data_IF_325853969914
#
_entry.id   IF_325853969914
#
_cell.length_a   1.000
_cell.length_b   1.000
_cell.length_c   1.000
_cell.angle_alpha   90.00
_cell.angle_beta   90.00
_cell.angle_gamma   90.00
#
_symmetry.space_group_name_H-M   'P 1'
#
loop_
_entity.id
_entity.type
_entity.pdbx_description
1 polymer ?
#
# COMPACT_ATOMS: atom_id res chain seq x y z
N UNK A 1 30.78 -50.58 -30.01
CA UNK A 1 31.22 -49.69 -29.42
C UNK A 1 30.93 -48.67 -29.67
N UNK A 2 29.97 -48.19 -29.09
CA UNK A 2 29.06 -46.69 -29.30
C UNK A 2 29.59 -45.40 -28.51
N UNK A 3 30.04 -44.45 -29.43
CA UNK A 3 30.27 -43.17 -29.17
C UNK A 3 29.48 -42.38 -28.88
N UNK A 4 28.83 -41.93 -27.54
CA UNK A 4 28.40 -41.32 -26.63
C UNK A 4 28.52 -39.38 -27.31
N UNK A 5 28.20 -39.17 -28.21
CA UNK A 5 28.53 -37.43 -28.60
C UNK A 5 27.86 -36.81 -27.53
N UNK A 6 29.10 -36.20 -26.38
CA UNK A 6 28.36 -34.93 -25.33
C UNK A 6 27.93 -33.60 -26.81
N UNK A 7 26.55 -33.88 -25.35
CA UNK A 7 25.57 -32.62 -26.23
C UNK A 7 26.63 -31.35 -26.13
N UNK A 8 26.90 -30.37 -26.83
CA UNK A 8 27.63 -29.19 -26.60
C UNK A 8 27.04 -28.32 -25.51
N UNK A 9 26.95 -27.71 -24.23
CA UNK A 9 26.38 -26.57 -23.45
C UNK A 9 26.07 -25.75 -24.66
N UNK A 10 25.13 -25.02 -25.24
CA UNK A 10 25.13 -23.56 -25.90
C UNK A 10 25.59 -22.81 -24.85
N UNK A 11 26.91 -21.91 -25.51
CA UNK A 11 27.69 -21.07 -24.41
C UNK A 11 26.88 -19.90 -24.84
N UNK A 12 26.01 -19.09 -23.81
CA UNK A 12 25.22 -18.32 -23.84
C UNK A 12 26.05 -17.11 -24.23
N UNK A 13 25.84 -15.80 -25.20
CA UNK A 13 26.80 -14.83 -25.42
C UNK A 13 26.55 -14.17 -23.93
N UNK A 14 27.56 -13.20 -23.97
CA UNK A 14 28.28 -12.52 -23.00
C UNK A 14 26.97 -11.07 -23.51
N UNK A 15 27.05 -10.97 -24.69
CA UNK A 15 25.73 -9.44 -25.46
C UNK A 15 24.37 -10.10 -25.21
N UNK A 16 24.14 -11.56 -25.18
CA UNK A 16 22.82 -12.02 -24.79
C UNK A 16 22.58 -11.77 -23.47
N UNK A 17 23.66 -12.08 -22.37
CA UNK A 17 23.36 -11.96 -21.41
C UNK A 17 23.14 -10.45 -20.75
N UNK A 18 24.00 -9.31 -21.51
CA UNK A 18 23.68 -8.02 -21.23
C UNK A 18 22.42 -7.44 -21.63
N UNK A 19 21.88 -7.91 -22.97
CA UNK A 19 20.77 -7.78 -23.34
C UNK A 19 19.68 -8.35 -22.33
N UNK A 20 19.37 -9.58 -21.95
CA UNK A 20 18.65 -9.46 -20.83
C UNK A 20 18.40 -9.02 -19.49
N UNK A 21 19.66 -8.85 -18.98
CA UNK A 21 20.11 -7.85 -17.79
C UNK A 21 19.33 -6.43 -17.95
N UNK A 22 19.30 -5.92 -19.63
CA UNK A 22 18.94 -4.70 -19.78
C UNK A 22 17.27 -4.89 -19.55
N UNK A 23 16.98 -5.86 -20.76
CA UNK A 23 15.44 -6.47 -20.61
C UNK A 23 14.81 -6.34 -19.28
N UNK A 24 15.39 -7.28 -18.15
CA UNK A 24 15.23 -7.34 -16.75
C UNK A 24 15.32 -5.89 -16.11
N UNK A 25 15.87 -5.30 -16.29
CA UNK A 25 16.29 -3.80 -15.84
C UNK A 25 15.27 -3.18 -15.96
N UNK A 26 14.17 -3.15 -17.82
CA UNK A 26 13.48 -3.01 -17.98
C UNK A 26 11.99 -2.05 -17.58
N UNK A 27 11.85 -3.49 -17.05
CA UNK A 27 10.19 -3.84 -16.17
C UNK A 27 10.50 -3.34 -14.78
N UNK A 28 10.67 -1.97 -14.45
CA UNK A 28 9.82 -1.80 -12.74
C UNK A 28 8.79 -1.77 -13.12
N UNK A 29 8.14 -2.83 -12.49
CA UNK A 29 6.78 -3.06 -12.04
C UNK A 29 6.77 -2.99 -10.78
N UNK A 30 5.86 -2.20 -10.31
CA UNK A 30 5.24 -1.72 -9.20
C UNK A 30 4.26 -1.61 -8.73
N UNK A 31 2.89 -2.65 -8.14
CA UNK A 31 1.87 -2.30 -7.74
C UNK A 31 1.06 -2.88 -6.39
N UNK A 32 0.28 -2.35 -5.94
CA UNK A 32 -0.31 -3.18 -4.54
C UNK A 32 -1.74 -2.72 -4.14
N UNK A 33 -2.04 -3.64 -3.45
CA UNK A 33 -3.61 -3.70 -3.08
C UNK A 33 -3.95 -3.94 -1.78
N UNK A 34 -4.32 -3.53 -0.84
CA UNK A 34 -3.78 -3.73 0.29
C UNK A 34 -5.57 -3.42 1.26
N UNK A 35 -5.80 -3.59 2.35
CA UNK A 35 -7.13 -3.50 2.84
C UNK A 35 -7.07 -3.75 4.63
N UNK A 36 -7.83 -2.94 4.97
CA UNK A 36 -8.32 -3.96 6.24
C UNK A 36 -9.28 -4.65 6.74
N UNK A 37 -8.81 -5.63 6.86
CA UNK A 37 -10.00 -6.73 7.15
C UNK A 37 -10.51 -6.99 8.44
N UNK A 38 -9.36 -6.75 9.72
CA UNK A 38 -10.02 -6.87 11.40
C UNK A 38 -10.17 -5.36 11.38
N UNK A 39 -11.29 -5.23 12.08
CA UNK A 39 -11.62 -3.87 13.16
C UNK A 39 -12.79 -4.28 14.09
N UNK A 40 -12.18 -4.69 15.62
CA UNK A 40 -12.83 -4.99 16.20
C UNK A 40 -13.49 -4.03 17.10
N UNK A 41 -14.92 -4.31 17.15
CA UNK A 41 -16.04 -2.84 17.77
C UNK A 41 -15.37 -2.49 19.02
N UNK A 42 -14.81 -2.84 19.53
CA UNK A 42 -14.40 -2.35 20.97
C UNK A 42 -13.29 -1.13 20.62
N UNK A 43 -12.21 -1.60 19.48
CA UNK A 43 -11.59 -0.24 19.27
C UNK A 43 -11.86 0.48 17.98
N UNK A 44 -12.92 0.22 17.82
CA UNK A 44 -13.46 1.52 16.88
C UNK A 44 -14.40 2.41 17.54
N UNK A 45 -15.07 1.30 18.62
CA UNK A 45 -15.64 2.71 19.51
C UNK A 45 -14.93 3.24 20.15
N UNK A 46 -13.74 3.52 19.99
CA UNK A 46 -13.00 4.67 21.12
C UNK A 46 -11.99 5.59 20.18
N UNK A 47 -12.05 6.62 20.43
CA UNK A 47 -10.79 7.42 19.41
C UNK A 47 -9.66 6.83 20.08
N UNK A 48 -9.10 7.06 19.21
CA UNK A 48 -7.51 6.95 19.20
C UNK A 48 -6.73 8.31 19.81
N UNK A 49 -5.66 8.48 20.67
CA UNK A 49 -5.50 9.84 21.51
C UNK A 49 -4.04 10.08 20.89
N UNK A 50 -3.55 9.23 20.46
CA UNK A 50 -2.06 9.57 19.83
C UNK A 50 -2.26 9.25 18.22
N UNK A 51 -1.84 9.66 17.79
CA UNK A 51 -1.02 9.16 15.64
C UNK A 51 -0.86 7.96 15.94
N UNK A 52 -1.52 7.37 15.50
CA UNK A 52 -1.31 5.63 15.38
C UNK A 52 -1.44 5.25 14.25
N UNK A 53 -0.62 4.39 13.07
CA UNK A 53 -0.40 3.76 12.54
C UNK A 53 -1.37 3.12 12.02
N UNK A 54 -1.27 3.06 11.08
CA UNK A 54 -2.65 2.20 10.40
C UNK A 54 -2.22 1.04 9.60
N UNK A 55 -2.34 0.19 9.55
CA UNK A 55 -1.74 -1.38 9.29
C UNK A 55 -2.88 -2.01 8.07
N UNK A 56 -2.54 -1.81 7.00
CA UNK A 56 -3.42 -2.71 6.23
C UNK A 56 -3.21 -4.20 6.50
N UNK A 57 -4.07 -4.87 7.16
CA UNK A 57 -3.55 -6.25 7.54
C UNK A 57 -3.84 -7.66 6.12
N UNK A 58 -4.83 -7.26 5.19
CA UNK A 58 -4.64 -7.76 4.44
C UNK A 58 -4.09 -7.93 2.94
N UNK A 59 -3.59 -8.37 2.26
CA UNK A 59 -2.45 -8.05 0.98
C UNK A 59 -3.08 -8.95 -0.27
N UNK A 60 -3.89 -7.80 -1.02
CA UNK A 60 -4.51 -9.18 -2.51
C UNK A 60 -2.99 -8.69 -3.34
N UNK A 61 -2.35 -8.16 -3.83
CA UNK A 61 -1.19 -7.78 -4.27
C UNK A 61 -0.42 -6.89 -4.04
N UNK A 62 0.74 -7.36 -4.39
CA UNK A 62 2.28 -6.70 -4.17
C UNK A 62 3.38 -6.95 -5.02
N UNK A 63 2.98 -6.48 -6.16
CA UNK A 63 4.35 -6.56 -7.50
C UNK A 63 5.38 -5.59 -6.93
N UNK A 64 6.73 -5.98 -6.99
CA UNK A 64 7.67 -4.96 -6.91
C UNK A 64 7.97 -4.98 -5.31
N UNK A 65 6.98 -5.62 -4.16
CA UNK A 65 7.38 -5.72 -3.05
C UNK A 65 7.29 -4.41 -2.39
N UNK A 66 7.06 -3.20 -2.49
CA UNK A 66 6.76 -1.58 -2.21
C UNK A 66 6.25 -1.77 -1.03
N UNK A 67 5.06 -2.78 -0.74
CA UNK A 67 4.15 -2.91 0.44
C UNK A 67 5.01 -3.53 1.70
N UNK A 68 5.03 -3.12 2.76
CA UNK A 68 5.48 -3.94 3.75
C UNK A 68 4.45 -4.26 4.63
N UNK A 69 4.00 -5.12 4.72
CA UNK A 69 2.45 -5.72 5.37
C UNK A 69 2.99 -5.72 6.79
N UNK A 70 3.86 -6.19 7.47
CA UNK A 70 4.26 -6.12 8.72
C UNK A 70 4.23 -4.61 9.43
N UNK A 71 4.62 -3.28 8.57
CA UNK A 71 4.94 -2.61 9.07
C UNK A 71 3.55 -1.14 9.24
N UNK A 72 2.79 -1.90 7.82
CA UNK A 72 1.78 -0.88 7.56
C UNK A 72 2.22 0.31 5.91
N UNK A 73 3.13 0.10 5.65
CA UNK A 73 3.86 1.26 5.43
C UNK A 73 4.23 0.71 3.49
N UNK A 74 4.07 1.73 2.65
CA UNK A 74 4.94 1.27 1.52
C UNK A 74 5.91 2.15 1.19
N UNK A 75 7.41 1.41 1.06
CA UNK A 75 8.70 1.94 0.75
C UNK A 75 9.08 1.90 -1.18
N UNK A 76 9.49 2.96 -1.59
CA UNK A 76 9.14 2.93 -3.02
C UNK A 76 11.25 2.21 -3.38
N UNK A 77 10.72 1.16 -3.97
CA UNK A 77 11.92 -0.04 -4.52
C UNK A 77 12.56 0.73 -5.40
N UNK A 78 11.95 1.77 -6.13
CA UNK A 78 12.39 2.49 -7.27
C UNK A 78 12.00 3.98 -7.72
N UNK A 79 12.87 4.68 -8.07
CA UNK A 79 12.66 6.60 -8.59
C UNK A 79 11.41 6.20 -9.46
N UNK A 80 10.42 7.48 -9.33
CA UNK A 80 9.44 7.87 -10.50
C UNK A 80 8.23 7.65 -9.81
N UNK A 81 7.44 7.91 -10.64
CA UNK A 81 6.30 9.10 -10.51
C UNK A 81 5.06 7.54 -9.93
N UNK A 82 4.74 7.73 -8.68
CA UNK A 82 3.71 6.86 -7.95
C UNK A 82 2.00 7.43 -8.35
N UNK A 83 0.96 6.49 -8.58
CA UNK A 83 -0.36 6.91 -7.98
C UNK A 83 -0.72 6.44 -6.98
N UNK A 84 -1.42 6.70 -5.99
CA UNK A 84 -1.66 6.15 -4.63
C UNK A 84 -3.25 6.36 -4.69
N UNK A 85 -4.08 5.59 -4.07
CA UNK A 85 -5.62 5.69 -3.94
C UNK A 85 -6.07 5.00 -2.31
N UNK A 86 -6.46 6.26 -1.63
CA UNK A 86 -6.70 5.40 -0.17
C UNK A 86 -8.20 6.06 -0.01
N UNK A 87 -8.73 4.99 0.42
CA UNK A 87 -10.50 4.81 0.65
C UNK A 87 -10.55 4.75 2.23
N UNK A 88 -11.27 5.50 2.73
CA UNK A 88 -11.76 5.41 4.52
C UNK A 88 -12.70 4.84 4.86
N UNK A 89 -13.65 3.94 5.38
CA UNK A 89 -14.87 3.58 5.30
C UNK A 89 -15.17 4.03 7.29
N UNK A 90 -16.13 4.90 7.31
CA UNK A 90 -16.69 5.25 8.79
C UNK A 90 -18.36 4.25 9.05
N UNK A 91 -18.38 3.94 10.28
CA UNK A 91 -19.64 3.10 10.51
C UNK A 91 -19.71 3.62 12.07
N UNK A 92 -21.06 3.91 12.15
CA UNK A 92 -21.94 4.96 13.48
C UNK A 92 -21.56 3.94 14.46
N UNK A 93 -21.07 4.13 15.81
CA UNK A 93 -21.08 3.53 16.94
C UNK A 93 -22.14 3.17 17.50
N UNK A 94 -22.03 1.52 18.27
CA UNK A 94 -22.87 0.66 19.37
C UNK A 94 -23.85 1.56 19.93
N UNK A 95 -23.28 3.07 20.38
CA UNK A 95 -24.36 3.92 20.86
C UNK A 95 -24.97 5.03 19.89
N UNK A 96 -25.45 4.57 18.85
CA UNK A 96 -25.85 5.44 17.49
C UNK A 96 -25.56 6.74 17.08
N UNK A 97 -23.93 7.42 18.04
CA UNK A 97 -23.36 8.57 17.82
C UNK A 97 -22.53 8.48 16.53
N UNK A 98 -22.15 10.01 15.80
CA UNK A 98 -21.36 9.79 14.92
C UNK A 98 -20.19 9.44 14.76
N UNK A 99 -19.39 8.73 14.19
CA UNK A 99 -17.71 8.23 14.10
C UNK A 99 -17.52 8.79 12.68
N UNK A 100 -15.73 9.71 13.67
CA UNK A 100 -15.18 10.52 12.70
C UNK A 100 -14.26 9.60 13.14
N UNK A 101 -13.64 9.46 11.11
CA UNK A 101 -12.48 8.64 10.87
C UNK A 101 -11.49 9.73 9.94
N UNK A 102 -10.62 9.86 10.46
CA UNK A 102 -9.29 10.51 9.66
C UNK A 102 -8.08 9.94 9.32
N UNK A 103 -7.94 9.67 8.44
CA UNK A 103 -6.63 9.32 7.96
C UNK A 103 -5.44 10.01 6.78
N UNK A 104 -4.31 10.09 7.60
CA UNK A 104 -3.42 10.92 6.74
C UNK A 104 -2.43 9.80 6.42
N UNK A 105 -2.17 10.53 4.81
CA UNK A 105 -0.90 9.25 4.21
C UNK A 105 0.04 10.75 4.31
N UNK A 106 1.11 10.09 5.01
CA UNK A 106 2.56 10.83 4.69
C UNK A 106 3.46 10.30 3.63
N UNK A 107 4.45 11.43 3.38
CA UNK A 107 5.59 10.97 2.61
C UNK A 107 6.70 11.37 3.23
N UNK A 108 7.16 10.67 3.94
CA UNK A 108 8.62 10.79 4.82
C UNK A 108 8.40 11.59 6.39
N UNK A 109 6.82 11.51 6.74
CA UNK A 109 6.59 12.19 8.04
C UNK A 109 5.72 13.35 7.33
N UNK A 110 5.83 13.57 5.95
CA UNK A 110 5.06 15.09 5.67
C UNK A 110 3.74 14.57 5.13
N UNK A 111 2.69 15.24 5.51
CA UNK A 111 1.35 14.74 5.19
C UNK A 111 1.05 15.19 3.60
N UNK A 112 0.51 14.67 3.00
CA UNK A 112 0.13 14.58 1.40
C UNK A 112 -1.22 14.06 0.92
N UNK A 113 -1.98 13.58 1.94
CA UNK A 113 -3.62 13.18 1.99
C UNK A 113 -4.35 12.80 3.36
N UNK A 114 -5.49 13.68 2.81
CA UNK A 114 -6.37 13.41 4.65
C UNK A 114 -7.85 13.48 4.28
N UNK A 115 -8.21 11.82 3.99
CA UNK A 115 -9.41 11.46 3.42
C UNK A 115 -9.97 11.20 4.98
N UNK A 116 -11.58 11.86 4.86
CA UNK A 116 -12.14 11.93 6.21
C UNK A 116 -13.62 11.59 6.40
N UNK A 117 -14.11 10.80 6.80
CA UNK A 117 -15.49 10.41 7.02
C UNK A 117 -16.52 10.23 8.20
N UNK A 118 -17.29 10.48 8.32
CA UNK A 118 -18.60 10.86 9.36
C UNK A 118 -19.76 9.88 9.21
N UNK A 119 -19.33 8.81 10.18
CA UNK A 119 -20.07 7.73 10.01
C UNK A 119 -21.48 7.71 10.64
N UNK A 120 -22.50 7.97 9.49
CA UNK A 120 -24.29 7.71 10.18
C UNK A 120 -24.87 7.37 8.91
N UNK A 121 -25.39 6.47 9.36
CA UNK A 121 -24.86 5.13 9.93
C UNK A 121 -23.45 5.05 8.79
N UNK A 122 -23.29 4.92 8.05
CA UNK A 122 -21.93 4.57 6.98
C UNK A 122 -21.83 5.87 6.14
N UNK A 123 -20.38 6.13 6.31
CA UNK A 123 -19.91 7.06 5.28
C UNK A 123 -18.75 6.40 4.41
N UNK A 124 -17.93 6.89 3.30
CA UNK A 124 -16.53 6.59 3.02
C UNK A 124 -16.54 8.31 2.35
N UNK A 125 -15.14 8.13 2.13
CA UNK A 125 -14.19 8.87 1.44
C UNK A 125 -13.20 8.03 0.93
N UNK A 126 -12.51 8.76 -0.65
CA UNK A 126 -12.00 8.32 -1.07
C UNK A 126 -10.50 9.13 -1.66
N UNK A 127 -9.53 9.34 -1.52
CA UNK A 127 -8.92 10.19 -2.15
C UNK A 127 -7.45 9.57 -2.59
N UNK A 128 -7.36 10.58 -3.68
CA UNK A 128 -5.67 9.95 -5.30
C UNK A 128 -4.92 10.93 -4.85
N UNK A 129 -3.48 10.48 -5.49
CA UNK A 129 -2.74 11.28 -5.40
C UNK A 129 -1.68 11.11 -5.68
N UNK A 130 -0.72 11.79 -6.96
CA UNK A 130 0.00 11.99 -7.64
C UNK A 130 1.54 12.09 -6.89
N UNK A 131 2.85 11.30 -7.13
CA UNK A 131 3.77 11.64 -6.14
C UNK A 131 5.03 11.17 -6.64
N UNK A 132 6.22 12.04 -7.26
CA UNK A 132 7.34 11.49 -7.51
C UNK A 132 8.32 11.40 -6.41
N UNK A 133 8.81 9.97 -6.11
CA UNK A 133 9.23 9.15 -5.17
C UNK A 133 11.11 9.03 -5.49
N UNK A 134 11.77 8.84 -4.61
CA UNK A 134 13.03 8.72 -4.73
C UNK A 134 12.46 7.15 -4.13
N UNK A 135 14.11 6.17 -4.63
CA UNK A 135 14.22 5.35 -3.45
C UNK A 135 13.95 5.66 -2.35
N UNK A 136 13.40 4.53 -1.41
CA UNK A 136 13.52 4.84 0.05
C UNK A 136 12.70 5.56 0.20
N UNK A 137 12.00 6.29 -0.47
CA UNK A 137 10.94 7.43 0.26
C UNK A 137 9.56 6.16 0.69
N UNK A 138 9.38 7.51 1.95
CA UNK A 138 8.35 5.81 2.66
C UNK A 138 6.96 6.82 2.80
N UNK A 139 6.09 5.76 2.26
CA UNK A 139 4.46 5.97 2.69
C UNK A 139 3.85 5.65 3.66
N UNK A 140 3.43 6.11 4.42
CA UNK A 140 2.84 5.42 5.91
C UNK A 140 1.10 6.24 6.27
N UNK A 141 0.40 5.51 6.58
CA UNK A 141 -0.74 5.79 7.40
C UNK A 141 -1.33 6.43 8.58
N UNK A 142 -2.10 7.04 8.87
CA UNK A 142 -1.54 7.23 10.42
C UNK A 142 -3.21 7.83 10.69
N UNK A 143 -3.78 7.15 11.64
CA UNK A 143 -5.22 8.04 12.42
C UNK A 143 -5.24 8.93 12.97
N UNK A 144 -5.59 9.89 12.48
CA UNK A 144 -5.42 11.39 13.39
C UNK A 144 -6.01 11.18 14.66
N UNK A 145 -5.46 11.92 15.67
CA UNK A 145 -5.84 12.03 17.20
C UNK A 145 -7.32 12.46 16.90
N UNK A 146 -8.00 11.85 18.16
CA UNK A 146 -9.39 12.24 18.68
C UNK A 146 -10.34 11.51 17.30
N UNK A 147 -9.49 10.46 16.28
CA UNK A 147 -10.73 9.95 14.97
C UNK A 147 -10.60 7.89 15.58
N UNK A 148 -11.49 7.17 15.13
CA UNK A 148 -12.07 6.24 15.35
C UNK A 148 -10.69 5.11 14.16
N UNK A 149 -10.27 4.40 14.70
CA UNK A 149 -10.26 3.08 13.89
C UNK A 149 -10.74 2.88 12.58
N UNK A 150 -11.18 2.89 11.09
CA UNK A 150 -11.86 2.61 9.96
C UNK A 150 -12.05 1.50 10.12
N UNK A 151 -13.50 1.43 9.49
CA UNK A 151 -14.53 0.07 9.12
C UNK A 151 -13.31 -0.77 8.13
N UNK A 152 -13.42 -1.99 8.73
CA UNK A 152 -12.52 -3.30 8.23
C UNK A 152 -13.31 -4.18 7.09
N UNK A 153 -13.61 -5.23 6.96
CA UNK A 153 -14.27 -6.03 5.78
C UNK A 153 -13.41 -5.72 4.40
N UNK A 154 -12.57 -4.94 4.06
CA UNK A 154 -11.83 -4.39 3.06
C UNK A 154 -12.68 -3.46 2.17
N UNK A 155 -13.65 -2.39 3.38
CA UNK A 155 -14.21 -1.24 3.07
C UNK A 155 -13.56 -0.16 3.27
N UNK A 156 -12.07 -0.33 3.70
CA UNK A 156 -10.71 0.78 4.23
C UNK A 156 -9.88 0.10 3.08
N UNK A 157 -9.45 0.90 2.01
CA UNK A 157 -8.27 -0.20 1.53
C UNK A 157 -7.34 1.36 0.79
N UNK A 158 -5.77 0.33 0.81
CA UNK A 158 -4.69 1.43 0.33
C UNK A 158 -4.05 1.03 -1.44
N UNK A 159 -3.78 1.19 -1.94
CA UNK A 159 -3.36 1.09 -3.06
C UNK A 159 -2.79 1.96 -4.09
N UNK A 160 -1.65 1.48 -4.90
CA UNK A 160 -0.90 2.42 -5.91
C UNK A 160 -0.03 1.46 -6.54
N UNK A 161 0.63 2.12 -7.60
CA UNK A 161 0.97 1.58 -8.62
C UNK A 161 2.44 2.55 -9.20
N UNK A 162 3.46 2.58 -9.53
CA UNK A 162 4.03 3.15 -10.25
C UNK A 162 3.95 3.21 -11.84
N UNK A 163 3.93 4.32 -12.34
CA UNK A 163 3.66 4.56 -13.56
C UNK A 163 4.89 4.70 -14.55
N UNK A 164 6.36 5.45 -14.08
CA UNK A 164 7.10 4.98 -15.32
C UNK A 164 8.28 5.51 -14.25
#
# INVERSE_FOLDING_TARGET
MTLFLCNPTEDVSDAEVKRLKERLGQFRQVAFYAGLMNSSSIQRNRNVKEPTRLVMDTVITNVGGGYRPAEGVFVAPFAGLYAFVLTVSASQNEGGNHALVVVNMTKNGVNVMHPWALGKPWATSSMQCILDLQIDDLIELNIRPDSRIPFGEMCTTFSGFLMH
#
